data_IF_488882796187
#
_entry.id   IF_488882796187
#
_cell.length_a   1.000
_cell.length_b   1.000
_cell.length_c   1.000
_cell.angle_alpha   90.00
_cell.angle_beta   90.00
_cell.angle_gamma   90.00
#
_symmetry.space_group_name_H-M   'P 1'
#
loop_
_entity.id
_entity.type
_entity.pdbx_description
1 polymer ?
#
# COMPACT_ATOMS: atom_id res chain seq x y z
N UNK A 1 27.73 -1.34 -64.14
CA UNK A 1 27.38 -3.08 -63.71
C UNK A 1 27.66 -3.34 -62.73
N UNK A 2 27.05 -3.88 -61.11
CA UNK A 2 27.29 -4.21 -60.43
C UNK A 2 27.88 -3.83 -58.84
N UNK A 3 27.64 -4.09 -57.42
CA UNK A 3 26.30 -4.10 -56.83
C UNK A 3 26.85 -3.26 -55.54
N UNK A 4 26.58 -2.42 -55.28
CA UNK A 4 25.95 -1.96 -54.06
C UNK A 4 25.35 -3.42 -53.43
N UNK A 5 26.02 -3.64 -52.38
CA UNK A 5 26.10 -4.43 -51.22
C UNK A 5 26.99 -4.69 -50.21
N UNK A 6 27.23 -3.03 -49.14
CA UNK A 6 27.84 -3.03 -47.94
C UNK A 6 27.46 -2.44 -46.81
N UNK A 7 26.41 -2.46 -47.02
CA UNK A 7 25.42 -1.59 -45.53
C UNK A 7 24.55 -2.40 -44.70
N UNK A 8 24.17 -3.52 -45.10
CA UNK A 8 22.82 -4.49 -44.20
C UNK A 8 23.45 -5.28 -42.71
N UNK A 9 24.84 -5.33 -42.49
CA UNK A 9 25.34 -5.81 -41.76
C UNK A 9 25.41 -5.15 -40.05
N UNK A 10 25.76 -3.77 -40.35
CA UNK A 10 25.79 -3.10 -39.11
C UNK A 10 24.28 -2.29 -38.25
N UNK A 11 23.17 -2.35 -39.52
CA UNK A 11 22.19 -1.68 -38.53
C UNK A 11 21.56 -2.56 -37.59
N UNK A 12 21.51 -4.21 -38.04
CA UNK A 12 20.99 -5.16 -37.05
C UNK A 12 21.41 -5.33 -35.75
N UNK A 13 22.69 -5.25 -35.73
CA UNK A 13 24.00 -5.53 -34.19
C UNK A 13 23.46 -4.14 -33.73
N UNK A 14 23.45 -2.83 -34.07
CA UNK A 14 22.63 -1.32 -32.93
C UNK A 14 21.74 -1.39 -32.66
N UNK A 15 20.77 -2.94 -32.40
CA UNK A 15 19.28 -2.98 -32.08
C UNK A 15 18.93 -3.53 -31.33
N UNK A 16 19.77 -4.19 -30.42
CA UNK A 16 19.51 -5.35 -29.43
C UNK A 16 20.30 -4.77 -28.14
N UNK A 17 20.71 -3.53 -27.86
CA UNK A 17 21.14 -3.01 -26.64
C UNK A 17 20.56 -1.69 -26.06
N UNK A 18 18.78 -1.40 -26.70
CA UNK A 18 17.72 -0.42 -26.05
C UNK A 18 16.57 -0.90 -25.69
N UNK A 19 16.08 -1.79 -25.38
CA UNK A 19 15.18 -3.12 -24.78
C UNK A 19 15.19 -3.30 -23.37
N UNK A 20 16.15 -2.24 -22.48
CA UNK A 20 16.19 -2.11 -20.94
C UNK A 20 16.55 -1.31 -20.17
N UNK A 21 15.07 -0.07 -21.13
CA UNK A 21 15.26 0.83 -19.67
C UNK A 21 14.22 0.56 -19.04
N UNK A 22 14.38 -0.83 -18.11
CA UNK A 22 12.98 -1.04 -17.23
C UNK A 22 12.37 0.03 -16.39
N UNK A 23 11.10 -0.20 -16.17
CA UNK A 23 10.34 0.33 -14.71
C UNK A 23 11.29 0.23 -13.67
N UNK A 24 12.14 0.91 -13.71
CA UNK A 24 12.48 0.76 -11.88
C UNK A 24 11.10 1.76 -11.11
N UNK A 25 10.53 0.41 -10.97
CA UNK A 25 9.30 0.96 -9.62
C UNK A 25 10.52 0.34 -8.32
N UNK A 26 11.38 1.69 -8.14
CA UNK A 26 11.61 2.11 -6.86
C UNK A 26 10.12 2.12 -6.21
N UNK A 27 9.49 1.12 -5.55
CA UNK A 27 9.01 1.21 -4.44
C UNK A 27 9.15 2.08 -3.67
N UNK A 28 9.49 3.63 -3.98
CA UNK A 28 9.42 4.74 -2.73
C UNK A 28 8.71 4.31 -1.60
N UNK A 29 9.88 4.04 -0.54
CA UNK A 29 9.49 4.03 0.51
C UNK A 29 8.14 5.02 1.00
N UNK A 30 6.94 4.89 0.69
CA UNK A 30 5.71 5.75 0.71
C UNK A 30 6.43 7.05 1.94
N UNK A 31 6.44 8.26 1.39
CA UNK A 31 7.12 9.42 2.16
C UNK A 31 6.35 9.12 3.43
N UNK A 32 6.84 9.52 4.79
CA UNK A 32 6.68 9.58 6.06
C UNK A 32 5.48 9.74 6.38
N UNK A 33 4.46 8.98 6.19
CA UNK A 33 3.27 9.60 6.93
C UNK A 33 2.74 10.25 7.85
N UNK A 34 2.59 11.44 7.96
CA UNK A 34 2.19 11.58 9.61
C UNK A 34 0.63 11.72 9.84
N UNK A 35 1.13 10.69 10.47
CA UNK A 35 -0.21 9.67 11.41
C UNK A 35 -1.03 10.98 12.12
N UNK A 36 -0.22 11.80 12.60
CA UNK A 36 -0.63 12.45 14.06
C UNK A 36 -1.48 13.20 13.75
N UNK A 37 -2.89 13.84 14.50
CA UNK A 37 -4.12 14.28 14.35
C UNK A 37 -4.68 14.27 12.62
N UNK A 38 -4.60 13.51 12.09
CA UNK A 38 -4.86 12.65 10.54
C UNK A 38 -6.17 12.81 10.83
N UNK A 39 -7.77 13.20 9.89
CA UNK A 39 -8.90 13.20 10.35
C UNK A 39 -9.27 12.40 9.03
N UNK A 40 -10.24 11.36 9.42
CA UNK A 40 -11.07 10.68 8.59
C UNK A 40 -11.36 11.16 7.02
N UNK A 41 -11.85 12.77 7.14
CA UNK A 41 -11.65 13.57 6.35
C UNK A 41 -10.69 13.66 5.07
N UNK A 42 -9.49 14.09 6.20
CA UNK A 42 -7.99 14.01 5.60
C UNK A 42 -7.76 12.74 4.53
N UNK A 43 -7.76 11.03 5.25
CA UNK A 43 -7.90 10.32 4.85
C UNK A 43 -8.75 10.07 3.59
N UNK A 44 -10.07 10.48 3.59
CA UNK A 44 -10.93 9.84 2.39
C UNK A 44 -10.70 10.97 1.51
N UNK A 45 -10.10 12.43 1.45
CA UNK A 45 -9.69 13.04 0.75
C UNK A 45 -8.44 12.83 -0.28
N UNK A 46 -6.95 12.07 0.60
CA UNK A 46 -6.00 11.59 0.64
C UNK A 46 -5.75 10.36 -0.47
N UNK A 47 -7.36 9.64 -0.30
CA UNK A 47 -7.41 8.40 -0.89
C UNK A 47 -8.10 8.68 -2.60
N UNK A 48 -8.65 9.73 -2.28
CA UNK A 48 -9.55 10.55 -3.51
C UNK A 48 -8.52 11.07 -4.68
N UNK A 49 -7.64 11.40 -4.10
CA UNK A 49 -6.61 12.34 -4.74
C UNK A 49 -5.31 11.49 -5.20
N UNK A 50 -5.32 9.97 -4.78
CA UNK A 50 -4.29 9.13 -4.72
C UNK A 50 -2.77 9.55 -3.97
N UNK A 51 -2.83 10.57 -2.96
CA UNK A 51 -2.10 10.75 -2.22
C UNK A 51 -1.42 9.66 -1.47
N UNK A 52 -2.45 8.80 -1.17
CA UNK A 52 -2.44 8.00 0.24
C UNK A 52 -3.39 6.90 -0.44
N UNK A 53 -2.72 5.55 -0.29
CA UNK A 53 -3.95 4.59 -0.42
C UNK A 53 -3.88 3.68 0.91
N UNK A 54 -5.16 2.69 1.20
CA UNK A 54 -5.36 1.95 2.19
C UNK A 54 -4.34 1.33 2.69
N UNK A 55 -4.22 0.54 1.93
CA UNK A 55 -2.59 -0.34 2.41
C UNK A 55 -1.36 0.26 3.27
N UNK A 56 -1.22 1.86 2.29
CA UNK A 56 -0.31 2.63 2.60
C UNK A 56 -0.67 3.30 4.49
N UNK A 57 -1.78 3.46 4.38
CA UNK A 57 -2.05 4.18 5.80
C UNK A 57 -2.16 2.78 6.94
N UNK A 58 -2.55 1.62 6.67
CA UNK A 58 -2.55 0.63 7.39
C UNK A 58 -1.54 0.08 7.65
N UNK A 59 -0.49 0.25 6.72
CA UNK A 59 0.89 -0.25 7.34
C UNK A 59 1.50 0.90 8.01
N UNK A 60 0.79 2.18 7.75
CA UNK A 60 1.91 3.07 8.31
C UNK A 60 1.18 2.97 10.15
N UNK A 61 0.28 2.68 10.09
CA UNK A 61 -0.34 2.26 11.43
C UNK A 61 0.20 0.69 12.09
N UNK A 62 0.36 -0.01 11.26
CA UNK A 62 1.09 -1.26 11.86
C UNK A 62 2.47 -0.99 12.69
N UNK A 63 3.39 -0.24 11.80
CA UNK A 63 4.45 0.09 11.72
C UNK A 63 4.71 0.94 13.12
N UNK A 64 3.85 1.41 13.38
CA UNK A 64 3.58 2.86 14.49
C UNK A 64 3.28 2.02 15.74
N UNK A 65 2.33 0.97 15.59
CA UNK A 65 1.96 0.20 16.74
C UNK A 65 3.31 -0.99 17.01
N UNK A 66 3.86 -1.44 15.93
CA UNK A 66 5.43 -2.43 16.26
C UNK A 66 6.16 -1.12 17.44
N UNK A 67 6.56 -0.11 16.70
CA UNK A 67 7.37 1.04 17.17
C UNK A 67 7.16 1.48 18.43
N UNK A 68 5.38 1.40 19.14
CA UNK A 68 5.50 2.30 20.38
C UNK A 68 4.69 1.56 21.23
N UNK A 69 3.67 0.68 20.74
CA UNK A 69 3.09 -0.55 21.50
C UNK A 69 4.08 -1.60 22.02
N UNK A 70 4.96 -2.28 20.58
CA UNK A 70 5.67 -3.56 21.46
C UNK A 70 7.24 -2.85 21.78
N UNK A 71 7.97 -2.29 20.84
CA UNK A 71 9.24 -1.82 20.92
C UNK A 71 9.67 -0.79 21.86
N UNK A 72 9.04 0.36 21.99
CA UNK A 72 9.40 1.78 22.07
C UNK A 72 8.76 1.86 23.75
N UNK A 73 8.07 2.97 24.23
CA UNK A 73 7.22 2.45 25.67
C UNK A 73 6.57 1.35 25.90
N UNK A 74 6.94 0.50 25.37
CA UNK A 74 5.73 -0.58 25.56
C UNK A 74 4.53 -0.12 26.17
N UNK A 75 3.66 0.30 25.26
CA UNK A 75 2.64 0.54 26.01
C UNK A 75 1.25 -0.77 26.40
N UNK A 76 1.33 -1.32 25.58
CA UNK A 76 0.99 -2.58 25.66
C UNK A 76 -0.59 -2.78 24.99
N UNK A 77 -1.08 -1.60 24.86
CA UNK A 77 -3.21 -1.39 23.96
C UNK A 77 -3.25 -2.50 23.22
N UNK A 78 -2.29 -2.27 21.87
CA UNK A 78 -2.94 -3.67 21.16
C UNK A 78 -2.60 -5.29 21.38
N UNK A 79 -3.90 -5.67 21.53
CA UNK A 79 -3.78 -7.08 22.33
C UNK A 79 -3.07 -8.24 20.83
N UNK A 80 -3.74 -8.33 19.99
CA UNK A 80 -3.50 -8.47 18.43
C UNK A 80 -3.58 -8.06 17.25
N UNK A 81 -2.92 -7.83 16.16
CA UNK A 81 -3.33 -6.90 15.22
C UNK A 81 -3.96 -8.26 14.05
N UNK A 82 -4.91 -7.70 13.00
CA UNK A 82 -5.56 -9.02 12.62
C UNK A 82 -4.62 -9.13 11.77
N UNK A 83 -4.32 -10.67 11.24
CA UNK A 83 -3.65 -11.23 10.27
C UNK A 83 -3.76 -10.76 9.04
N UNK A 84 -5.24 -10.56 8.16
CA UNK A 84 -5.65 -10.13 7.31
C UNK A 84 -5.68 -9.07 6.90
N UNK A 85 -5.54 -7.86 7.99
CA UNK A 85 -5.54 -6.73 7.89
C UNK A 85 -4.83 -5.67 6.35
N UNK A 86 -3.76 -6.32 5.92
CA UNK A 86 -2.89 -6.01 4.60
C UNK A 86 -3.54 -6.36 3.32
N UNK A 87 -4.27 -7.32 3.52
CA UNK A 87 -5.29 -8.18 2.37
C UNK A 87 -6.41 -7.50 1.91
N UNK A 88 -7.17 -7.03 3.53
CA UNK A 88 -8.30 -6.54 3.42
C UNK A 88 -8.12 -4.93 3.18
N UNK A 89 -7.20 -4.74 3.12
CA UNK A 89 -6.79 -2.75 2.81
C UNK A 89 -6.64 -2.74 0.93
N UNK A 90 -5.63 -3.86 0.70
CA UNK A 90 -5.34 -3.96 -0.77
C UNK A 90 -6.95 -4.24 -1.16
N UNK A 91 -7.83 -5.14 -0.75
CA UNK A 91 -9.02 -5.25 -1.25
C UNK A 91 -9.95 -3.94 -1.66
N UNK A 92 -9.62 -3.17 -0.73
CA UNK A 92 -10.67 -1.91 -0.44
C UNK A 92 -10.10 -0.69 -1.24
N UNK A 93 -8.69 -1.16 -1.78
CA UNK A 93 -8.12 0.36 -2.46
C UNK A 93 -8.52 -0.74 -3.99
N UNK A 94 -8.37 -2.07 -4.58
CA UNK A 94 -8.95 -2.29 -5.69
C UNK A 94 -10.63 -1.76 -5.56
N UNK A 95 -11.49 -1.88 -4.74
CA UNK A 95 -12.95 -1.71 -4.84
C UNK A 95 -13.04 0.22 -5.06
N UNK A 96 -11.84 1.03 -4.58
CA UNK A 96 -12.06 2.38 -4.50
C UNK A 96 -11.52 2.68 -6.11
N UNK A 97 -10.28 1.66 -6.42
CA UNK A 97 -10.29 2.10 -8.18
C UNK A 97 -11.23 1.57 -8.75
N UNK A 98 -12.21 0.91 -8.70
CA UNK A 98 -13.39 0.33 -9.51
C UNK A 98 -14.51 1.16 -9.30
N UNK A 99 -14.18 2.66 -8.33
CA UNK A 99 -15.55 3.52 -8.18
C UNK A 99 -16.55 2.89 -7.25
N UNK A 100 -16.32 1.39 -6.24
CA UNK A 100 -17.11 1.07 -5.85
C UNK A 100 -17.13 1.78 -4.07
N UNK A 101 -16.96 2.84 -3.85
CA UNK A 101 -17.06 3.92 -2.22
C UNK A 101 -18.13 2.63 -1.53
N UNK A 102 -17.54 2.64 -0.35
CA UNK A 102 -18.97 2.17 0.95
C UNK A 102 -18.89 3.63 1.93
N UNK A 103 -18.64 4.33 1.57
CA UNK A 103 -19.03 5.30 2.05
C UNK A 103 -18.02 6.34 2.97
N UNK A 104 -18.06 7.50 3.88
CA UNK A 104 -17.38 7.90 4.71
C UNK A 104 -15.91 7.03 5.22
N UNK A 105 -16.29 5.58 6.15
CA UNK A 105 -15.80 4.54 6.94
C UNK A 105 -15.06 3.75 5.75
N UNK A 106 -14.89 4.10 4.17
CA UNK A 106 -14.73 2.99 3.35
C UNK A 106 -13.13 3.24 3.50
N UNK A 107 -12.15 2.17 3.78
CA UNK A 107 -10.75 2.22 4.11
C UNK A 107 -10.02 2.77 5.17
N UNK A 108 -10.90 3.41 5.93
CA UNK A 108 -10.86 3.56 7.73
C UNK A 108 -9.96 2.51 8.27
N UNK A 109 -8.53 2.29 9.03
CA UNK A 109 -8.69 1.44 9.61
C UNK A 109 -9.22 1.71 11.54
N UNK A 110 -9.47 0.93 12.24
CA UNK A 110 -10.12 0.79 13.61
C UNK A 110 -9.77 -0.39 14.03
N UNK A 111 -9.43 0.12 15.68
CA UNK A 111 -9.37 -0.58 16.59
C UNK A 111 -11.04 -1.45 17.34
N UNK A 112 -10.92 -2.51 17.57
CA UNK A 112 -11.91 -3.22 18.61
C UNK A 112 -11.28 -3.41 20.10
N UNK A 113 -12.06 -3.00 20.80
CA UNK A 113 -12.19 -3.53 22.03
C UNK A 113 -12.06 -5.05 21.54
N UNK A 114 -11.48 -6.26 22.59
CA UNK A 114 -11.28 -7.33 22.90
C UNK A 114 -12.21 -8.46 23.18
N UNK A 115 -13.72 -7.75 23.42
CA UNK A 115 -14.85 -8.23 23.79
C UNK A 115 -15.70 -7.66 23.22
N UNK A 116 -15.75 -7.00 21.50
CA UNK A 116 -16.31 -7.48 20.44
C UNK A 116 -15.80 -8.33 19.56
N UNK A 117 -17.03 -9.17 19.31
CA UNK A 117 -17.03 -10.17 18.32
C UNK A 117 -16.81 -9.78 17.09
N UNK A 118 -15.64 -10.58 16.39
CA UNK A 118 -15.73 -10.32 14.81
C UNK A 118 -15.98 -11.93 14.17
N UNK A 119 -16.13 -11.67 13.07
CA UNK A 119 -16.51 -12.92 12.22
C UNK A 119 -15.10 -13.51 11.30
N UNK A 120 -14.25 -12.98 12.00
CA UNK A 120 -12.72 -13.16 11.38
C UNK A 120 -11.86 -14.26 11.94
N UNK A 121 -10.37 -13.92 11.68
CA UNK A 121 -9.21 -14.93 12.11
C UNK A 121 -8.92 -14.75 13.59
N UNK A 122 -9.73 -12.77 13.98
CA UNK A 122 -9.61 -12.79 15.55
C UNK A 122 -10.42 -13.39 16.82
N UNK A 123 -9.33 -13.86 17.57
CA UNK A 123 -10.31 -14.57 18.69
C UNK A 123 -10.68 -13.37 19.85
N UNK A 124 -11.72 -13.69 20.07
CA UNK A 124 -12.39 -13.51 20.80
C UNK A 124 -11.97 -13.63 22.62
N UNK A 125 -11.41 -12.74 23.85
CA UNK A 125 -11.26 -13.60 24.94
C UNK A 125 -11.92 -13.28 26.73
N UNK A 126 -12.80 -12.26 26.43
CA UNK A 126 -13.42 -11.75 27.39
C UNK A 126 -15.24 -12.35 27.15
#
# INVERSE_FOLDING_TARGET
MKTLRSGLKNVFFSFLLMGLMGCNSLAEKDPKIDLEEITIADLQQGYKTGKFTIVGITQAYLDRIEAIDKNGPALNAVIRVNPDALEIAASLDEELRQGKSRGAMHGIPVLLKDNIDTHDKMPNTA
#
